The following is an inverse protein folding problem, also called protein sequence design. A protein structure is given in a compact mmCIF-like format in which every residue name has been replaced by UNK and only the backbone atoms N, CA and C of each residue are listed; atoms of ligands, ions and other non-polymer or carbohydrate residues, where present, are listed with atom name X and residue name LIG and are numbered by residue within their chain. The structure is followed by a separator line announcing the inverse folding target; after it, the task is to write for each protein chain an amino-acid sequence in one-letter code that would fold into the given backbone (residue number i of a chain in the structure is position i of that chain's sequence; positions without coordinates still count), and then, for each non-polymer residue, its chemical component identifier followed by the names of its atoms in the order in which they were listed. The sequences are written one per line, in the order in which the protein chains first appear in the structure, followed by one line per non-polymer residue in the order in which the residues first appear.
data_IF_026615288013
#
_entry.id   IF_026615288013
#
_cell.length_a   1.000
_cell.length_b   1.000
_cell.length_c   1.000
_cell.angle_alpha   90.00
_cell.angle_beta   90.00
_cell.angle_gamma   90.00
#
_symmetry.space_group_name_H-M   'P 1'
#
loop_
_entity.id
_entity.type
_entity.pdbx_description
1 polymer ?
#
# COMPACT_ATOMS: atom_id res chain seq x y z
N UNK A 1 -4.64 0.48 2.33
CA UNK A 1 -3.83 1.39 3.03
C UNK A 1 -4.32 2.47 2.19
N UNK A 2 -3.94 3.77 2.12
CA UNK A 2 -4.46 4.56 1.30
C UNK A 2 -3.73 5.75 1.69
N UNK A 3 -3.16 7.09 0.76
CA UNK A 3 -2.12 8.38 0.96
C UNK A 3 -3.09 9.33 1.46
N UNK A 4 -4.21 9.93 0.36
CA UNK A 4 -4.73 11.07 0.77
C UNK A 4 -5.41 11.33 2.35
N UNK A 5 -5.48 10.73 3.33
CA UNK A 5 -5.84 11.24 4.37
C UNK A 5 -5.03 11.47 5.37
N UNK A 6 -3.90 10.58 5.32
CA UNK A 6 -2.57 11.47 6.31
C UNK A 6 -1.48 12.53 5.51
N UNK A 7 -1.84 12.65 4.36
CA UNK A 7 -0.53 13.34 3.56
C UNK A 7 -1.75 14.22 2.92
N UNK A 8 -3.30 14.85 2.49
CA UNK A 8 -3.76 15.51 2.16
C UNK A 8 -4.65 16.52 2.98
N UNK A 9 -3.80 18.01 3.05
CA UNK A 9 -4.92 18.85 3.54
C UNK A 9 -5.95 19.31 2.80
N UNK A 10 -7.24 19.14 3.87
CA UNK A 10 -8.42 18.99 3.70
C UNK A 10 -9.17 20.53 4.19
N UNK A 11 -8.97 22.27 3.95
CA UNK A 11 -9.41 22.95 4.77
C UNK A 11 -11.22 22.90 5.65
N UNK A 12 -12.19 22.33 4.72
CA UNK A 12 -13.11 22.15 5.28
C UNK A 12 -13.52 20.82 6.58
N UNK A 13 -13.05 19.82 6.51
CA UNK A 13 -12.42 18.93 7.35
C UNK A 13 -12.23 18.90 9.07
N UNK A 14 -12.80 19.12 9.63
CA UNK A 14 -12.22 18.95 11.01
C UNK A 14 -11.19 18.22 11.13
N UNK A 15 -11.35 16.77 10.81
CA UNK A 15 -10.12 15.70 11.76
C UNK A 15 -9.25 15.83 10.08
N UNK A 16 -8.97 16.30 9.29
CA UNK A 16 -8.06 16.59 8.38
C UNK A 16 -6.70 17.02 8.92
N UNK A 17 -5.54 15.58 8.13
CA UNK A 17 -4.42 15.74 8.16
C UNK A 17 -3.65 16.44 7.09
N UNK A 18 -2.66 16.27 6.86
CA UNK A 18 -1.71 16.51 5.65
C UNK A 18 -0.54 17.02 5.81
N UNK A 19 0.01 16.81 7.12
CA UNK A 19 1.52 16.90 7.21
C UNK A 19 2.12 15.62 7.60
N UNK A 20 1.23 14.83 7.85
CA UNK A 20 2.13 13.37 8.77
C UNK A 20 3.09 12.83 7.65
N UNK A 21 4.66 12.98 8.10
CA UNK A 21 5.26 12.67 7.33
C UNK A 21 5.70 11.62 6.18
N UNK A 22 5.87 11.89 4.92
CA UNK A 22 6.08 10.42 4.67
C UNK A 22 6.81 9.19 4.85
N UNK A 23 7.90 9.42 5.11
CA UNK A 23 9.14 8.36 5.56
C UNK A 23 8.44 7.55 7.18
N UNK A 24 7.46 8.17 7.42
CA UNK A 24 6.88 7.71 8.74
C UNK A 24 5.38 6.80 8.22
N UNK A 25 4.89 7.14 6.86
CA UNK A 25 3.70 6.27 6.03
C UNK A 25 4.73 5.12 5.29
N UNK A 26 5.64 5.37 5.27
CA UNK A 26 6.05 4.53 4.48
C UNK A 26 6.86 3.38 5.24
N UNK A 27 7.14 3.64 6.43
CA UNK A 27 7.73 2.61 7.72
C UNK A 27 6.30 2.08 8.20
N UNK A 28 5.33 2.71 8.29
CA UNK A 28 4.02 1.97 8.70
C UNK A 28 3.18 0.84 7.79
N UNK A 29 3.70 1.01 6.20
CA UNK A 29 3.17 0.44 5.12
C UNK A 29 4.00 -0.85 5.27
N UNK A 30 5.68 -0.95 5.36
CA UNK A 30 6.21 -1.54 5.79
C UNK A 30 5.97 -2.78 7.18
N UNK A 31 6.15 -2.38 7.82
CA UNK A 31 5.56 -2.85 9.21
C UNK A 31 4.47 -4.08 9.01
N UNK A 32 3.47 -3.29 8.02
CA UNK A 32 2.10 -3.90 8.20
C UNK A 32 2.29 -4.93 7.12
N UNK A 33 3.25 -4.74 5.65
CA UNK A 33 3.85 -6.20 4.96
C UNK A 33 4.38 -6.73 5.65
N UNK A 34 4.88 -6.97 6.49
CA UNK A 34 6.39 -7.76 7.42
C UNK A 34 5.17 -8.68 8.26
N UNK A 35 4.31 -7.66 8.93
CA UNK A 35 3.57 -8.30 9.71
C UNK A 35 2.46 -9.55 9.04
N UNK A 36 2.21 -9.39 7.99
CA UNK A 36 1.19 -9.77 6.98
C UNK A 36 2.34 -11.31 6.24
N UNK A 37 3.37 -11.01 6.50
CA UNK A 37 4.05 -11.98 5.66
C UNK A 37 4.77 -12.81 6.77
N UNK A 38 4.95 -12.53 8.34
CA UNK A 38 5.63 -13.24 9.22
C UNK A 38 4.25 -14.21 10.10
N UNK A 39 3.18 -13.59 9.76
CA UNK A 39 1.76 -14.48 10.24
C UNK A 39 0.79 -15.07 9.77
N UNK A 40 1.39 -14.30 8.33
CA UNK A 40 0.39 -15.35 7.31
C UNK A 40 0.77 -15.90 6.15
N UNK A 41 1.49 -15.38 5.63
CA UNK A 41 2.51 -15.86 4.17
C UNK A 41 3.71 -16.93 4.05
N UNK A 42 4.48 -17.35 5.65
CA UNK A 42 4.69 -17.70 6.49
C UNK A 42 4.29 -19.08 7.06
N UNK A 43 3.04 -18.96 7.25
CA UNK A 43 2.19 -20.07 7.19
C UNK A 43 1.34 -20.65 5.76
N UNK A 44 2.18 -20.60 5.08
CA UNK A 44 1.19 -21.03 3.99
C UNK A 44 0.18 -20.32 2.98
N UNK A 45 -0.04 -19.25 3.31
CA UNK A 45 -1.15 -18.26 3.02
C UNK A 45 -0.88 -17.30 2.03
N UNK A 46 -1.94 -17.45 0.69
CA UNK A 46 -1.59 -16.09 -0.14
C UNK A 46 -2.20 -15.03 0.69
N UNK A 47 -1.33 -13.87 0.27
CA UNK A 47 -1.75 -12.36 0.95
C UNK A 47 -2.40 -11.73 0.22
N UNK A 48 -3.34 -10.50 0.18
CA UNK A 48 -3.09 -9.25 -1.02
C UNK A 48 -2.70 -8.13 -0.04
N UNK A 49 -1.69 -7.19 -0.45
CA UNK A 49 -1.67 -6.08 -0.04
C UNK A 49 -2.09 -4.87 -0.97
N UNK A 50 -3.11 -4.16 -0.65
CA UNK A 50 -3.63 -3.56 -1.21
C UNK A 50 -2.93 -1.79 -0.79
N UNK A 51 -2.37 -1.01 -1.72
CA UNK A 51 -2.47 0.43 -1.78
C UNK A 51 -2.55 0.97 -2.67
N UNK A 52 -3.89 1.66 -1.78
CA UNK A 52 -5.17 3.20 -2.43
C UNK A 52 -4.27 4.26 -2.86
N UNK A 53 -3.78 4.91 -4.26
CA UNK A 53 -3.04 6.38 -4.25
C UNK A 53 -4.18 6.95 -4.92
N UNK A 54 -4.06 8.56 -4.69
CA UNK A 54 -4.98 9.33 -5.16
C UNK A 54 -4.24 10.14 -6.42
N UNK A 55 -4.41 10.40 -7.33
CA UNK A 55 -3.25 11.41 -8.13
C UNK A 55 -3.18 12.82 -7.15
N UNK A 56 -3.95 13.18 -6.50
CA UNK A 56 -4.09 14.37 -5.76
C UNK A 56 -3.06 14.74 -4.89
N UNK A 57 -2.69 13.51 -4.06
CA UNK A 57 -1.64 13.45 -3.06
C UNK A 57 -0.33 12.22 -3.60
N UNK A 58 -0.48 11.28 -4.55
CA UNK A 58 0.50 10.47 -4.82
C UNK A 58 1.36 11.20 -5.87
N UNK A 59 0.56 12.67 -6.48
CA UNK A 59 1.47 13.18 -7.54
C UNK A 59 2.04 14.33 -6.83
N UNK A 60 2.21 14.63 -5.49
CA UNK A 60 3.12 15.44 -4.80
C UNK A 60 4.74 15.11 -4.56
N UNK A 61 5.59 16.09 -4.54
CA UNK A 61 7.25 15.54 -5.05
C UNK A 61 7.58 14.45 -3.95
N UNK A 62 7.17 14.68 -2.96
CA UNK A 62 7.58 14.30 -1.92
C UNK A 62 7.06 12.85 -1.54
N UNK A 63 5.92 12.43 -1.99
CA UNK A 63 4.62 11.23 -1.75
C UNK A 63 5.32 10.73 -3.27
N UNK A 64 5.13 11.27 -4.54
CA UNK A 64 5.97 10.26 -5.37
C UNK A 64 7.26 9.94 -5.04
N UNK A 65 7.93 10.10 -4.68
CA UNK A 65 9.34 9.67 -3.99
C UNK A 65 9.35 8.94 -2.66
N UNK A 66 8.51 9.08 -2.11
CA UNK A 66 7.86 7.77 -0.83
C UNK A 66 7.39 6.63 -1.76
N UNK A 67 6.65 6.96 -2.86
CA UNK A 67 5.68 5.74 -3.51
C UNK A 67 6.85 4.76 -4.66
N UNK A 68 7.77 5.26 -4.74
CA UNK A 68 9.08 5.01 -5.74
C UNK A 68 10.05 3.86 -4.58
N UNK A 69 10.56 4.27 -3.39
CA UNK A 69 10.78 4.04 -2.62
C UNK A 69 9.79 2.38 -1.86
N UNK A 70 8.64 2.88 -1.84
CA UNK A 70 7.96 1.71 -1.43
C UNK A 70 8.26 0.49 -2.61
N UNK A 71 7.71 0.66 -3.88
CA UNK A 71 7.39 -0.17 -4.84
C UNK A 71 9.06 -0.95 -5.51
N UNK A 72 10.00 0.28 -5.32
CA UNK A 72 11.57 -0.90 -5.19
C UNK A 72 11.56 -1.85 -4.23
N UNK A 73 11.37 -1.51 -2.83
CA UNK A 73 10.96 -2.22 -1.97
C UNK A 73 10.68 -3.19 -1.55
N UNK A 74 9.42 -3.18 -2.64
CA UNK A 74 8.79 -4.71 -2.74
C UNK A 74 8.79 -5.57 -4.35
N UNK A 75 9.92 -4.86 -4.23
CA UNK A 75 9.88 -5.84 -6.29
C UNK A 75 11.50 -6.45 -6.01
N UNK A 76 12.59 -5.95 -4.22
CA UNK A 76 13.36 -6.34 -4.13
C UNK A 76 13.10 -7.68 -3.40
N UNK A 77 11.96 -8.10 -3.08
CA UNK A 77 11.45 -9.47 -2.61
C UNK A 77 11.17 -10.40 -3.92
N UNK A 78 11.43 -10.10 -5.01
CA UNK A 78 11.77 -10.89 -6.01
C UNK A 78 10.27 -11.74 -6.23
N UNK A 79 10.36 -13.46 -6.26
CA UNK A 79 9.06 -14.05 -6.82
C UNK A 79 7.66 -13.96 -6.01
N UNK A 80 8.25 -14.06 -4.55
CA UNK A 80 7.75 -13.73 -3.44
C UNK A 80 6.75 -12.54 -3.97
N UNK A 81 6.42 -11.80 -4.45
CA UNK A 81 5.52 -10.78 -4.26
C UNK A 81 5.66 -10.46 -5.77
N UNK A 82 3.75 -10.55 -6.57
CA UNK A 82 3.23 -10.43 -7.42
C UNK A 82 2.56 -9.16 -7.73
N UNK A 83 2.29 -8.17 -8.25
CA UNK A 83 1.67 -7.19 -8.92
C UNK A 83 0.52 -7.44 -9.56
N UNK A 84 -0.43 -7.17 -9.38
CA UNK A 84 -1.41 -7.39 -9.53
C UNK A 84 -2.85 -6.16 -10.02
N UNK A 85 -3.16 -6.53 -10.77
CA UNK A 85 -4.51 -5.22 -11.35
C UNK A 85 -5.74 -5.82 -10.07
N UNK A 86 -6.38 -4.86 -9.60
CA UNK A 86 -7.69 -5.60 -8.81
C UNK A 86 -8.55 -6.87 -8.96
N UNK A 87 -8.38 -6.21 -10.86
CA UNK A 87 -9.48 -7.17 -11.55
C UNK A 87 -9.37 -8.61 -11.63
N UNK A 88 -8.01 -8.97 -11.14
CA UNK A 88 -7.32 -10.24 -11.56
C UNK A 88 -7.45 -10.71 -10.07
N UNK A 89 -7.16 -10.00 -9.52
CA UNK A 89 -7.09 -10.56 -7.96
C UNK A 89 -9.00 -10.74 -7.96
N UNK A 90 -10.08 -10.45 -8.01
CA UNK A 90 -11.36 -10.61 -7.58
C UNK A 90 -11.13 -11.70 -8.87
N UNK A 91 -10.97 -12.17 -10.35
CA UNK A 91 -11.34 -12.97 -10.84
C UNK A 91 -10.68 -14.48 -10.29
N UNK A 92 -9.33 -14.40 -9.45
CA UNK A 92 -8.80 -15.40 -9.00
C UNK A 92 -9.82 -15.93 -7.92
N UNK A 93 -9.94 -14.71 -6.88
CA UNK A 93 -11.23 -14.71 -5.49
C UNK A 93 -12.33 -15.53 -5.74
N UNK A 94 -12.80 -15.28 -7.30
CA UNK A 94 -14.28 -16.19 -7.66
C UNK A 94 -13.64 -17.33 -8.51
N UNK A 95 -12.84 -17.69 -8.57
CA UNK A 95 -12.38 -18.68 -9.32
C UNK A 95 -12.27 -20.16 -8.03
N UNK A 96 -11.58 -19.53 -7.05
CA UNK A 96 -11.26 -20.20 -5.72
C UNK A 96 -12.45 -20.51 -4.63
N UNK A 97 -13.75 -20.02 -4.64
CA UNK A 97 -14.84 -19.53 -3.80
C UNK A 97 -15.96 -20.11 -4.51
N UNK A 98 -15.91 -20.65 -5.51
CA UNK A 98 -17.20 -21.74 -6.52
C UNK A 98 -16.32 -22.90 -6.36
#
# INVERSE_FOLDING_TARGET
MEDMTPMQFLPHTPNSHGYVDARHIEQMWKDRFMWLWENEVEDGKECLFPILLHPDTSGMAHVIGMIERMITWLQSWGPDVEFSQTREVARIFRERSL
#
